data_IF_672339220451
#
_entry.id   IF_672339220451
#
_cell.length_a   1.000
_cell.length_b   1.000
_cell.length_c   1.000
_cell.angle_alpha   90.00
_cell.angle_beta   90.00
_cell.angle_gamma   90.00
#
_symmetry.space_group_name_H-M   'P 1'
#
loop_
_entity.id
_entity.type
_entity.pdbx_description
1 polymer ?
#
# COMPACT_ATOMS: atom_id res chain seq x y z
N UNK A 1 3.55 -14.27 13.38
CA UNK A 1 2.62 -13.44 13.49
C UNK A 1 2.96 -12.40 11.94
N UNK A 2 2.16 -11.52 11.09
CA UNK A 2 2.93 -10.79 10.45
C UNK A 2 2.43 -9.33 10.63
N UNK A 3 3.47 -8.63 9.55
CA UNK A 3 3.20 -7.47 9.77
C UNK A 3 2.70 -6.77 8.68
N UNK A 4 1.14 -6.36 9.11
CA UNK A 4 -0.13 -5.87 8.20
C UNK A 4 0.35 -4.51 7.16
N UNK A 5 0.52 -4.73 5.93
CA UNK A 5 1.19 -3.92 4.86
C UNK A 5 -0.06 -3.69 4.23
N UNK A 6 -0.25 -1.71 3.51
CA UNK A 6 -0.98 -1.32 2.74
C UNK A 6 -0.41 -0.55 1.78
N UNK A 7 -0.79 -1.34 0.44
CA UNK A 7 0.14 -0.77 -0.74
C UNK A 7 -0.56 0.63 -1.46
N UNK A 8 0.03 1.65 -1.93
CA UNK A 8 -0.64 2.54 -2.67
C UNK A 8 0.08 3.11 -4.19
N UNK A 9 0.03 2.82 -4.99
CA UNK A 9 0.68 2.96 -6.07
C UNK A 9 -0.68 2.77 -6.98
N UNK A 10 -0.12 3.61 -7.92
CA UNK A 10 -1.09 3.74 -9.22
C UNK A 10 -0.76 2.63 -10.48
N UNK A 11 0.26 1.98 -10.37
CA UNK A 11 0.79 1.04 -11.71
C UNK A 11 0.17 -0.33 -11.04
N UNK A 12 -0.89 -0.97 -11.52
CA UNK A 12 -1.22 -2.45 -10.83
C UNK A 12 0.00 -3.38 -11.33
N UNK A 13 0.60 -3.28 -12.14
CA UNK A 13 1.42 -4.35 -12.01
C UNK A 13 2.78 -4.60 -10.98
N UNK A 14 3.04 -3.42 -11.17
CA UNK A 14 4.31 -3.01 -10.19
C UNK A 14 3.93 -3.47 -8.87
N UNK A 15 2.39 -2.91 -8.06
CA UNK A 15 2.19 -3.13 -7.00
C UNK A 15 1.85 -5.01 -6.81
N UNK A 16 1.23 -5.35 -7.78
CA UNK A 16 1.14 -6.78 -7.96
C UNK A 16 2.65 -7.59 -7.70
N UNK A 17 3.59 -7.17 -8.30
CA UNK A 17 4.98 -7.61 -7.88
C UNK A 17 5.35 -7.41 -6.51
N UNK A 18 5.54 -6.84 -6.23
CA UNK A 18 5.83 -5.81 -4.95
C UNK A 18 5.08 -6.50 -3.85
N UNK A 19 3.83 -6.91 -4.13
CA UNK A 19 3.15 -7.85 -3.54
C UNK A 19 3.71 -9.58 -2.78
N UNK A 20 3.80 -9.74 -4.33
CA UNK A 20 4.37 -11.38 -4.22
C UNK A 20 5.73 -11.15 -3.69
N UNK A 21 6.66 -10.46 -3.45
CA UNK A 21 7.81 -10.16 -2.73
C UNK A 21 7.84 -10.27 -1.68
N UNK A 22 7.05 -9.24 -1.09
CA UNK A 22 6.66 -8.95 0.39
C UNK A 22 5.73 -10.22 1.00
N UNK A 23 5.25 -10.85 0.65
CA UNK A 23 4.35 -12.33 0.98
C UNK A 23 5.02 -13.75 0.64
N UNK A 24 6.26 -13.23 0.07
CA UNK A 24 7.17 -14.61 0.04
C UNK A 24 7.47 -15.07 1.15
N UNK A 25 8.02 -14.43 2.01
CA UNK A 25 8.62 -15.30 2.93
C UNK A 25 7.48 -15.75 4.30
N UNK A 26 6.32 -15.06 3.98
CA UNK A 26 5.10 -15.25 4.82
C UNK A 26 5.42 -14.72 5.97
N UNK A 27 6.05 -13.38 6.76
CA UNK A 27 6.38 -12.79 7.82
C UNK A 27 5.25 -11.08 7.46
N UNK A 28 5.06 -11.11 6.07
CA UNK A 28 4.17 -10.06 5.88
C UNK A 28 2.78 -10.21 5.04
N UNK A 29 1.90 -9.69 5.38
CA UNK A 29 0.42 -9.34 4.71
C UNK A 29 0.02 -8.46 4.01
N UNK A 30 -0.59 -8.34 2.89
CA UNK A 30 -0.79 -7.19 1.81
C UNK A 30 -2.06 -6.98 2.30
N UNK A 31 -2.57 -6.28 3.62
CA UNK A 31 -4.16 -6.48 3.87
C UNK A 31 -5.28 -5.55 2.73
N UNK A 32 -4.32 -4.68 2.21
CA UNK A 32 -5.40 -3.64 1.36
C UNK A 32 -4.06 -3.06 0.26
N UNK A 33 -5.17 -2.58 -0.64
CA UNK A 33 -4.36 -1.79 -1.66
C UNK A 33 -5.03 -0.79 -2.12
N UNK A 34 -4.42 0.50 -2.43
CA UNK A 34 -4.87 1.50 -3.09
C UNK A 34 -4.26 1.97 -4.60
N UNK A 35 -4.99 2.35 -5.50
CA UNK A 35 -4.73 2.96 -6.97
C UNK A 35 -4.56 4.59 -6.84
N UNK A 36 -4.58 4.85 -5.78
CA UNK A 36 -4.17 6.58 -5.78
C UNK A 36 -4.17 7.17 -4.54
N UNK A 37 -3.63 8.33 -3.62
CA UNK A 37 -3.72 8.81 -2.69
C UNK A 37 -5.15 9.09 -1.93
N UNK A 38 -6.14 9.40 -2.85
CA UNK A 38 -7.40 9.50 -2.38
C UNK A 38 -8.04 8.01 -2.36
N UNK A 39 -7.69 7.44 -2.36
CA UNK A 39 -8.50 5.66 -2.05
C UNK A 39 -7.22 5.40 -1.15
N UNK A 40 -6.34 5.66 -0.97
CA UNK A 40 -5.34 5.23 0.47
C UNK A 40 -6.35 6.09 1.00
N UNK A 41 -6.49 6.88 1.18
CA UNK A 41 -7.06 8.04 2.65
C UNK A 41 -8.00 7.12 3.01
N UNK A 42 -8.92 6.99 2.23
CA UNK A 42 -10.81 6.68 2.36
C UNK A 42 -10.30 4.99 3.13
N UNK A 43 -9.36 4.12 2.41
CA UNK A 43 -9.11 3.30 3.00
C UNK A 43 -8.33 3.07 4.51
N UNK A 44 -7.47 3.62 4.68
CA UNK A 44 -7.10 4.48 6.29
C UNK A 44 -7.88 4.47 7.13
N UNK A 45 -8.74 5.12 6.63
CA UNK A 45 -10.09 5.51 7.57
C UNK A 45 -10.70 3.96 8.81
N UNK A 46 -10.78 2.98 7.82
CA UNK A 46 -11.13 1.59 7.87
C UNK A 46 -10.30 0.92 8.32
N UNK A 47 -9.06 0.58 8.06
CA UNK A 47 -8.02 -0.36 8.42
C UNK A 47 -6.63 0.25 9.27
N UNK A 48 -6.22 -0.22 9.55
CA UNK A 48 -5.00 0.29 10.57
C UNK A 48 -3.87 -1.03 10.03
N UNK A 49 -3.18 -0.57 8.81
CA UNK A 49 -2.12 -1.22 8.61
C UNK A 49 -0.49 -0.84 9.82
N UNK A 50 0.44 -1.84 9.57
CA UNK A 50 1.62 -1.87 10.48
C UNK A 50 2.14 -0.43 9.66
N UNK A 51 2.60 -0.83 8.27
CA UNK A 51 2.90 -0.08 7.80
C UNK A 51 2.43 0.08 6.42
N UNK A 52 2.73 1.65 6.08
CA UNK A 52 2.28 2.21 4.78
C UNK A 52 3.02 2.45 3.58
N UNK A 53 2.65 1.36 2.30
CA UNK A 53 3.78 1.60 1.43
C UNK A 53 3.45 2.02 0.02
N UNK A 54 3.97 3.79 0.24
CA UNK A 54 2.98 4.60 -0.65
C UNK A 54 4.34 5.38 -1.76
N UNK A 55 4.12 4.86 -3.29
CA UNK A 55 4.46 5.89 -4.25
C UNK A 55 4.50 7.33 -3.95
N UNK A 56 5.70 7.80 -4.49
CA UNK A 56 5.97 9.13 -4.12
C UNK A 56 4.99 9.84 -5.28
N UNK A 57 4.98 9.23 -6.86
CA UNK A 57 4.72 9.45 -8.13
C UNK A 57 3.10 9.38 -8.37
N UNK A 58 2.70 8.90 -7.71
CA UNK A 58 1.23 9.42 -7.53
C UNK A 58 0.48 10.68 -7.64
N UNK A 59 -0.48 11.12 -9.22
CA UNK A 59 -0.85 12.02 -9.48
C UNK A 59 -1.49 13.16 -8.09
N UNK A 60 -2.24 12.24 -7.57
CA UNK A 60 -3.36 12.62 -6.85
C UNK A 60 -3.09 12.92 -5.17
N UNK A 61 -1.80 13.23 -5.27
CA UNK A 61 -1.46 13.03 -3.86
C UNK A 61 -0.10 13.49 -3.56
N UNK A 62 0.67 14.38 -2.77
CA UNK A 62 2.05 14.17 -2.73
C UNK A 62 2.61 13.42 -1.53
N UNK A 63 3.59 12.61 -2.05
CA UNK A 63 3.95 11.70 -0.87
C UNK A 63 3.82 11.91 0.41
N UNK A 64 4.69 13.06 0.47
CA UNK A 64 4.80 13.99 1.78
C UNK A 64 3.84 14.00 2.73
N UNK A 65 2.52 14.22 2.14
CA UNK A 65 1.31 14.85 2.61
C UNK A 65 0.54 13.78 3.30
N UNK A 66 1.12 12.61 2.92
CA UNK A 66 0.67 11.38 3.88
C UNK A 66 1.62 11.01 5.32
#
# INVERSE_FOLDING_TARGET
MSVKVMLADDHALMREGIKHLLEFDGSIEVIDEANNGKECLEKLEKIEPDILLLDINMPDMNGIEV
#
